data_IF_187463677713
#
_entry.id   IF_187463677713
#
_cell.length_a   1.000
_cell.length_b   1.000
_cell.length_c   1.000
_cell.angle_alpha   90.00
_cell.angle_beta   90.00
_cell.angle_gamma   90.00
#
_symmetry.space_group_name_H-M   'P 1'
#
loop_
_entity.id
_entity.type
_entity.pdbx_description
1 polymer ?
#
# COMPACT_ATOMS: atom_id res chain seq x y z
N UNK A 1 -5.49 -2.77 -18.32
CA UNK A 1 -5.53 -2.13 -17.44
C UNK A 1 -6.85 -2.86 -17.04
N UNK A 2 -7.00 -2.82 -15.13
CA UNK A 2 -6.96 -3.71 -14.18
C UNK A 2 -8.26 -3.55 -14.68
N UNK A 3 -9.49 -4.48 -14.82
CA UNK A 3 -10.72 -4.17 -14.64
C UNK A 3 -11.58 -4.17 -13.19
N UNK A 4 -11.49 -2.69 -12.42
CA UNK A 4 -11.87 -2.48 -11.09
C UNK A 4 -13.77 -2.42 -11.40
N UNK A 5 -13.95 -3.42 -10.32
CA UNK A 5 -15.22 -3.79 -10.21
C UNK A 5 -16.29 -2.37 -9.72
N UNK A 6 -17.36 -2.31 -10.38
CA UNK A 6 -18.32 -1.37 -9.73
C UNK A 6 -18.36 -0.52 -8.58
N UNK A 7 -18.85 -1.65 -7.37
CA UNK A 7 -18.71 -1.79 -6.52
C UNK A 7 -17.32 -0.96 -5.56
N UNK A 8 -16.44 -1.46 -6.15
CA UNK A 8 -14.85 -0.54 -5.57
C UNK A 8 -14.74 0.60 -6.10
N UNK A 9 -15.04 0.62 -7.48
CA UNK A 9 -15.06 2.13 -8.52
C UNK A 9 -16.07 3.24 -7.40
N UNK A 10 -16.93 2.84 -6.90
CA UNK A 10 -17.67 3.52 -5.79
C UNK A 10 -17.80 3.71 -4.66
N UNK A 11 -16.90 2.97 -4.38
CA UNK A 11 -16.91 3.25 -2.70
C UNK A 11 -14.84 3.80 -2.78
N UNK A 12 -14.05 3.77 -3.76
CA UNK A 12 -13.01 4.58 -3.55
C UNK A 12 -13.50 6.43 -4.29
N UNK A 13 -14.71 6.48 -4.64
CA UNK A 13 -15.13 7.56 -4.80
C UNK A 13 -15.94 8.07 -3.87
N UNK A 14 -16.63 7.51 -2.81
CA UNK A 14 -16.88 7.75 -1.56
C UNK A 14 -16.04 8.34 -0.79
N UNK A 15 -15.22 7.36 -0.43
CA UNK A 15 -13.88 7.06 1.43
C UNK A 15 -13.20 8.20 0.60
N UNK A 16 -12.42 8.41 -0.90
CA UNK A 16 -10.98 8.77 -0.76
C UNK A 16 -11.09 10.15 -0.50
N UNK A 17 -12.19 11.06 -0.54
CA UNK A 17 -12.49 12.15 -0.32
C UNK A 17 -12.18 13.05 1.10
N UNK A 18 -12.88 11.91 1.67
CA UNK A 18 -12.82 11.88 3.36
C UNK A 18 -11.59 11.85 4.18
N UNK A 19 -10.61 10.62 3.42
CA UNK A 19 -9.43 10.88 3.99
C UNK A 19 -8.67 11.69 3.46
N UNK A 20 -8.60 12.17 2.26
CA UNK A 20 -8.33 13.35 2.12
C UNK A 20 -8.32 14.69 2.96
N UNK A 21 -9.43 15.03 3.59
CA UNK A 21 -9.74 15.69 4.30
C UNK A 21 -9.15 15.58 5.87
N UNK A 22 -8.93 14.31 5.92
CA UNK A 22 -8.34 14.17 7.39
C UNK A 22 -6.93 13.79 7.28
N UNK A 23 -6.27 13.19 6.31
CA UNK A 23 -4.55 13.73 5.88
C UNK A 23 -4.10 15.14 5.90
N UNK A 24 -5.20 16.35 5.46
CA UNK A 24 -4.79 17.37 5.63
C UNK A 24 -4.77 18.18 6.99
N UNK A 25 -5.49 17.70 7.74
CA UNK A 25 -5.42 17.93 8.96
C UNK A 25 -4.63 17.75 9.80
N UNK A 26 -4.41 16.40 9.37
CA UNK A 26 -3.16 15.77 10.38
C UNK A 26 -1.79 16.41 9.67
N UNK A 27 -1.39 16.45 8.26
CA UNK A 27 -0.44 17.11 8.00
C UNK A 27 -0.02 18.53 8.24
N UNK A 28 -1.04 19.16 8.59
CA UNK A 28 -1.40 20.97 9.13
C UNK A 28 -0.65 21.21 10.87
N UNK A 29 -1.64 20.10 11.36
CA UNK A 29 -1.00 19.61 12.45
C UNK A 29 0.27 19.18 12.93
N UNK A 30 1.24 18.77 12.59
CA UNK A 30 2.33 17.65 12.15
C UNK A 30 2.24 16.44 13.00
N UNK A 31 1.23 15.81 13.29
CA UNK A 31 0.81 15.14 13.66
C UNK A 31 1.88 13.64 14.05
N UNK A 32 2.39 12.59 14.59
CA UNK A 32 3.29 11.71 15.34
C UNK A 32 2.81 10.81 14.22
N UNK A 33 3.84 9.80 14.00
CA UNK A 33 3.61 8.67 13.05
C UNK A 33 2.28 7.37 13.72
N UNK A 34 2.17 7.05 14.91
CA UNK A 34 1.42 6.52 15.73
C UNK A 34 -0.25 7.35 15.01
N UNK A 35 0.10 8.69 15.09
CA UNK A 35 -1.51 9.04 14.63
C UNK A 35 -1.87 8.85 13.32
N UNK A 36 -0.73 9.15 12.65
CA UNK A 36 -0.83 8.01 11.01
C UNK A 36 -0.96 7.06 10.75
N UNK A 37 -0.09 6.00 11.71
CA UNK A 37 -0.82 4.98 11.62
C UNK A 37 -2.41 4.38 11.64
N UNK A 38 -2.91 5.02 12.56
CA UNK A 38 -4.23 4.91 13.16
C UNK A 38 -4.86 5.48 11.80
N UNK A 39 -4.68 6.62 11.24
CA UNK A 39 -4.88 6.98 9.86
C UNK A 39 -4.89 5.78 8.29
N UNK A 40 -4.09 5.73 8.45
CA UNK A 40 -3.76 4.34 7.84
C UNK A 40 -4.24 3.16 7.80
N UNK A 41 -4.59 3.30 9.21
CA UNK A 41 -5.32 1.23 9.17
C UNK A 41 -7.10 1.92 9.46
N UNK A 42 -7.61 2.66 9.10
CA UNK A 42 -8.82 3.63 8.78
C UNK A 42 -8.98 3.68 7.11
N UNK A 43 -7.89 4.39 6.29
CA UNK A 43 -7.55 3.64 4.78
C UNK A 43 -8.01 2.39 4.72
N UNK A 44 -7.09 1.60 4.83
CA UNK A 44 -7.07 0.06 4.81
C UNK A 44 -8.58 -0.20 4.79
N UNK A 45 -9.24 0.29 6.17
CA UNK A 45 -10.46 -0.76 6.47
C UNK A 45 -11.40 0.18 5.18
N UNK A 46 -11.62 1.75 5.28
CA UNK A 46 -12.60 2.02 4.75
C UNK A 46 -12.26 2.44 3.20
N UNK A 47 -11.05 2.76 2.78
CA UNK A 47 -11.21 2.52 1.52
C UNK A 47 -10.59 1.35 0.49
N UNK A 48 -9.86 0.76 1.05
CA UNK A 48 -9.43 -0.21 0.72
C UNK A 48 -10.29 -2.06 1.04
N UNK A 49 -11.56 -2.10 2.13
CA UNK A 49 -11.81 -2.78 2.18
C UNK A 49 -12.02 -4.29 3.02
N UNK A 50 -10.70 -3.51 4.05
CA UNK A 50 -10.24 -4.98 4.75
C UNK A 50 -11.14 -4.72 6.04
N UNK A 51 -11.00 -5.45 6.55
CA UNK A 51 -11.63 -6.16 8.00
C UNK A 51 -10.40 -5.52 8.73
N UNK A 52 -10.49 -4.55 9.99
CA UNK A 52 -9.99 -4.40 10.92
C UNK A 52 -9.70 -5.06 12.09
N UNK A 53 -10.29 -6.44 12.60
CA UNK A 53 -10.01 -6.65 13.43
C UNK A 53 -9.40 -8.29 13.30
N UNK A 54 -9.62 -8.49 11.73
CA UNK A 54 -9.07 -9.98 12.09
C UNK A 54 -8.36 -9.60 10.10
N UNK A 55 -8.18 -8.61 9.49
CA UNK A 55 -7.15 -8.38 8.23
C UNK A 55 -6.49 -7.58 8.80
N UNK A 56 -6.54 -6.84 9.39
CA UNK A 56 -5.14 -5.91 10.10
C UNK A 56 -4.68 -6.18 11.24
N UNK A 57 -3.16 -6.76 10.99
CA UNK A 57 -2.71 -6.78 12.43
C UNK A 57 -1.47 -5.55 12.64
N UNK A 58 -1.19 -5.24 13.75
CA UNK A 58 0.10 -4.42 14.11
C UNK A 58 1.40 -5.44 14.88
N UNK A 59 2.29 -4.96 15.07
CA UNK A 59 3.55 -5.27 15.05
C UNK A 59 3.45 -6.41 16.49
N UNK A 60 2.66 -5.85 17.51
CA UNK A 60 2.90 -7.19 18.72
C UNK A 60 2.93 -8.28 18.07
N UNK A 61 1.75 -9.15 17.52
CA UNK A 61 1.73 -9.93 16.83
C UNK A 61 2.55 -11.08 15.94
N UNK A 62 3.45 -10.11 15.46
CA UNK A 62 4.63 -10.64 14.88
C UNK A 62 6.01 -10.99 15.05
N UNK A 63 6.56 -12.17 15.12
CA UNK A 63 7.59 -12.89 16.32
C UNK A 63 9.09 -11.85 16.13
N UNK A 64 9.11 -10.82 16.37
CA UNK A 64 10.68 -10.05 17.12
C UNK A 64 11.25 -9.19 15.69
N UNK A 65 10.68 -8.65 14.64
CA UNK A 65 10.73 -7.77 14.25
C UNK A 65 9.58 -6.56 13.44
N UNK A 66 9.93 -5.71 13.06
CA UNK A 66 9.05 -4.40 12.93
C UNK A 66 8.35 -4.05 11.89
N UNK A 67 7.56 -3.97 11.73
CA UNK A 67 6.69 -3.31 10.49
C UNK A 67 5.08 -2.75 11.18
N UNK A 68 4.50 -1.59 10.97
CA UNK A 68 3.97 -1.24 11.70
C UNK A 68 2.43 -1.80 11.74
N UNK A 69 2.58 -2.60 10.66
CA UNK A 69 0.56 -3.22 9.61
C UNK A 69 1.54 -4.27 9.19
N UNK A 70 0.28 -4.99 9.09
CA UNK A 70 0.76 -6.24 7.81
C UNK A 70 -1.19 -6.56 7.61
N UNK A 71 -0.81 -6.58 6.40
CA UNK A 71 -2.69 -7.28 5.86
C UNK A 71 -2.59 -8.73 5.57
N UNK A 72 -2.67 -9.25 6.36
CA UNK A 72 -3.44 -10.76 6.37
C UNK A 72 -4.88 -11.26 6.06
N UNK A 73 -4.88 -12.10 5.10
CA UNK A 73 -5.64 -13.54 4.68
C UNK A 73 -5.49 -14.59 5.04
N UNK A 74 -6.70 -15.05 5.49
CA UNK A 74 -6.54 -16.57 6.22
C UNK A 74 -5.96 -16.84 6.69
N UNK A 75 -5.39 -15.61 7.94
CA UNK A 75 -4.17 -15.53 9.18
C UNK A 75 -2.49 -15.86 8.08
N UNK A 76 -2.32 -15.91 6.99
CA UNK A 76 -1.38 -15.95 5.92
C UNK A 76 -1.34 -14.15 5.67
N UNK A 77 0.14 -13.26 5.76
CA UNK A 77 0.27 -12.20 5.42
C UNK A 77 0.52 -12.06 4.12
N UNK A 78 -0.06 -11.22 3.64
CA UNK A 78 -0.43 -10.49 2.16
C UNK A 78 0.42 -9.53 1.34
N UNK A 79 0.78 -8.55 2.51
CA UNK A 79 1.77 -7.09 2.26
C UNK A 79 2.20 -6.47 3.64
N UNK A 80 3.23 -6.40 3.78
CA UNK A 80 3.84 -5.28 4.95
C UNK A 80 3.31 -3.62 4.99
N UNK A 81 3.68 -3.31 6.01
CA UNK A 81 3.38 -1.40 5.72
C UNK A 81 3.75 -1.05 6.70
N UNK A 82 5.20 -0.16 5.85
CA UNK A 82 5.86 0.81 7.22
C UNK A 82 4.94 2.19 6.66
N UNK A 83 4.86 2.38 8.47
CA UNK A 83 4.33 4.09 8.03
C UNK A 83 5.29 4.79 8.46
N UNK A 84 5.44 6.47 8.10
CA UNK A 84 5.78 7.35 8.59
C UNK A 84 5.26 8.25 9.28
N UNK A 85 5.49 8.93 9.61
CA UNK A 85 4.89 10.46 10.13
C UNK A 85 4.41 11.15 9.34
N UNK A 86 3.00 12.10 8.73
CA UNK A 86 2.43 12.46 7.56
C UNK A 86 3.62 13.72 7.15
N UNK A 87 3.95 14.61 8.17
CA UNK A 87 5.20 15.64 7.32
C UNK A 87 6.53 14.88 7.23
N UNK A 88 6.84 13.52 7.46
CA UNK A 88 8.01 12.87 6.89
C UNK A 88 8.06 12.61 5.02
N UNK A 89 8.99 13.04 4.64
CA UNK A 89 9.61 11.96 3.29
C UNK A 89 9.89 10.93 3.17
N UNK A 90 9.23 10.10 2.11
CA UNK A 90 9.85 8.50 2.21
C UNK A 90 10.56 8.16 0.78
N UNK A 91 11.95 7.66 1.77
CA UNK A 91 13.30 7.09 1.33
C UNK A 91 13.16 5.62 1.41
N UNK A 92 14.39 5.48 0.99
CA UNK A 92 15.13 4.13 0.90
C UNK A 92 15.58 3.61 2.16
N UNK A 93 15.68 4.39 3.32
CA UNK A 93 16.21 3.79 4.28
C UNK A 93 14.77 3.70 4.83
N UNK A 94 13.75 4.22 5.02
CA UNK A 94 12.99 3.59 5.47
C UNK A 94 12.01 2.41 5.25
N UNK A 95 12.31 2.03 3.98
CA UNK A 95 11.77 0.87 2.97
C UNK A 95 12.56 -0.37 3.27
N UNK A 96 13.96 -0.40 3.59
CA UNK A 96 15.09 -1.13 4.07
C UNK A 96 14.48 -1.94 5.70
N UNK A 97 13.81 -0.92 6.52
CA UNK A 97 13.07 -1.64 7.53
C UNK A 97 12.69 -2.72 7.33
N UNK A 98 11.50 -2.75 6.53
CA UNK A 98 10.04 -3.91 5.75
C UNK A 98 10.70 -4.80 5.64
N UNK A 99 12.09 -4.30 4.45
CA UNK A 99 12.45 -5.03 3.51
C UNK A 99 13.03 -6.27 3.93
N UNK A 100 14.04 -6.03 5.37
CA UNK A 100 14.56 -7.65 5.83
C UNK A 100 13.50 -8.49 6.82
N UNK A 101 12.30 -7.89 7.17
CA UNK A 101 11.17 -8.69 7.36
C UNK A 101 10.40 -9.71 6.21
N UNK A 102 9.87 -8.60 5.50
CA UNK A 102 9.74 -9.72 4.12
C UNK A 102 10.23 -10.84 3.64
N UNK A 103 12.05 -10.07 3.48
CA UNK A 103 13.09 -11.70 2.66
C UNK A 103 12.65 -12.18 3.80
N UNK A 104 12.81 -12.43 4.89
CA UNK A 104 12.95 -13.61 6.06
C UNK A 104 11.48 -14.58 6.01
N UNK A 105 10.71 -13.64 5.86
CA UNK A 105 9.19 -14.50 5.68
C UNK A 105 8.59 -14.71 4.60
N UNK A 106 9.31 -14.40 3.57
CA UNK A 106 8.79 -15.04 1.84
C UNK A 106 7.43 -13.70 1.56
N UNK A 107 8.04 -12.69 2.22
CA UNK A 107 6.38 -12.18 1.79
C UNK A 107 7.15 -11.23 0.72
N UNK A 108 6.58 -10.95 -0.73
CA UNK A 108 6.71 -10.36 -1.45
C UNK A 108 6.49 -8.64 -1.64
N UNK A 109 5.54 -8.59 -0.80
CA UNK A 109 4.43 -7.24 -1.02
C UNK A 109 4.83 -6.40 0.43
N UNK A 110 5.33 -5.42 -0.19
CA UNK A 110 5.44 -4.02 0.60
C UNK A 110 5.03 -2.71 0.23
N UNK A 111 4.72 -2.06 1.59
CA UNK A 111 3.91 -0.60 1.25
C UNK A 111 4.95 0.12 2.45
N UNK A 112 5.20 1.09 1.74
CA UNK A 112 5.97 2.30 2.33
C UNK A 112 4.69 3.66 2.58
N UNK A 113 4.72 4.13 3.41
CA UNK A 113 3.44 4.78 3.30
C UNK A 113 3.39 6.24 4.42
N UNK A 114 2.92 7.58 4.66
CA UNK A 114 3.31 8.60 5.43
C UNK A 114 1.52 9.09 5.12
N UNK A 115 0.40 8.26 4.77
CA UNK A 115 -1.04 8.21 4.57
C UNK A 115 -1.25 9.10 3.33
N UNK A 116 -0.20 10.17 3.28
CA UNK A 116 -0.19 11.09 1.74
C UNK A 116 0.23 10.55 0.80
N UNK A 117 1.44 10.16 0.68
CA UNK A 117 1.72 9.21 -0.13
C UNK A 117 2.23 7.45 -0.70
N UNK A 118 1.60 6.94 -1.07
CA UNK A 118 1.84 5.46 -1.26
C UNK A 118 2.42 4.90 -1.93
N UNK A 119 3.20 4.08 -1.69
CA UNK A 119 4.24 3.51 -3.09
C UNK A 119 4.31 1.80 -2.38
N UNK A 120 3.91 1.29 -3.43
CA UNK A 120 3.99 -0.48 -3.48
C UNK A 120 5.16 -0.47 -4.04
N UNK A 121 6.22 -2.19 -3.59
CA UNK A 121 6.82 -2.75 -3.63
C UNK A 121 6.99 -4.01 -4.26
N UNK A 122 7.93 -4.44 -4.73
CA UNK A 122 7.89 -6.02 -5.15
C UNK A 122 9.27 -6.60 -4.86
N UNK A 123 9.33 -7.33 -3.77
CA UNK A 123 10.62 -7.78 -3.41
C UNK A 123 11.07 -8.90 -4.56
N UNK A 124 12.08 -8.90 -4.63
CA UNK A 124 12.97 -10.00 -5.87
C UNK A 124 14.03 -10.40 -4.69
N UNK A 125 13.52 -11.40 -4.58
CA UNK A 125 14.61 -12.77 -3.57
C UNK A 125 15.63 -13.63 -4.49
N UNK A 126 16.43 -12.60 -4.79
CA UNK A 126 18.16 -12.44 -5.30
C UNK A 126 19.08 -12.50 -4.67
N UNK A 127 20.26 -12.61 -4.60
CA UNK A 127 21.55 -12.52 -3.63
C UNK A 127 22.27 -11.43 -4.86
N UNK A 128 22.25 -10.03 -4.21
CA UNK A 128 21.65 -9.45 -3.02
C UNK A 128 20.05 -9.28 -2.92
N UNK A 129 19.39 -8.90 -2.32
CA UNK A 129 17.87 -8.83 -2.46
C UNK A 129 17.68 -7.48 -3.22
N UNK A 130 16.81 -7.45 -3.63
CA UNK A 130 16.39 -6.45 -4.89
C UNK A 130 15.05 -5.66 -4.56
N UNK A 131 14.53 -4.94 -5.03
CA UNK A 131 13.15 -4.54 -4.82
C UNK A 131 12.53 -3.48 -6.51
N UNK A 132 11.29 -3.83 -6.99
CA UNK A 132 10.97 -3.14 -8.05
C UNK A 132 9.57 -2.29 -6.98
N UNK A 133 9.59 -0.76 -7.73
CA UNK A 133 8.97 0.20 -6.99
C UNK A 133 7.48 -0.44 -8.45
N UNK A 134 6.05 -0.72 -7.70
CA UNK A 134 5.38 -1.31 -8.51
C UNK A 134 4.43 -0.31 -9.05
N UNK A 135 4.35 0.39 -7.72
CA UNK A 135 3.06 1.79 -8.37
C UNK A 135 3.21 3.00 -7.38
N UNK A 136 3.46 4.15 -7.38
CA UNK A 136 2.92 4.88 -6.47
C UNK A 136 1.87 6.28 -6.92
N UNK A 137 1.01 6.53 -5.85
CA UNK A 137 -0.07 7.45 -5.86
C UNK A 137 0.23 8.44 -4.66
N UNK A 138 0.08 9.60 -4.45
CA UNK A 138 -0.38 10.52 -3.64
C UNK A 138 -1.71 10.74 -3.48
N UNK A 139 -2.69 10.94 -1.81
CA UNK A 139 -3.92 10.39 -1.89
C UNK A 139 -4.54 11.96 -2.25
N UNK A 140 -3.63 13.08 -1.83
CA UNK A 140 -3.92 14.62 -2.25
C UNK A 140 -4.45 15.03 -3.68
N UNK A 141 -4.00 13.95 -5.32
CA UNK A 141 -4.02 14.44 -6.48
C UNK A 141 -4.60 12.87 -6.79
N UNK A 142 -4.76 11.86 -6.55
CA UNK A 142 -5.35 10.72 -7.05
C UNK A 142 -6.64 10.35 -7.39
N UNK A 143 -6.68 10.43 -8.85
CA UNK A 143 -8.47 10.70 -9.09
C UNK A 143 -8.75 9.31 -9.55
N UNK A 144 -10.13 8.56 -7.94
CA UNK A 144 -11.19 7.75 -9.02
C UNK A 144 -11.54 7.83 -10.27
N UNK A 145 -11.31 8.32 -10.74
CA UNK A 145 -12.97 8.47 -11.76
C UNK A 145 -11.56 8.43 -13.33
N UNK A 146 -10.54 8.60 -13.09
CA UNK A 146 -9.42 7.84 -13.83
C UNK A 146 -8.68 6.57 -13.97
N UNK A 147 -8.94 5.89 -15.25
CA UNK A 147 -8.82 4.56 -15.11
C UNK A 147 -7.10 4.14 -13.94
N UNK A 148 -6.41 5.29 -14.76
CA UNK A 148 -5.37 5.11 -14.46
C UNK A 148 -4.91 4.82 -12.90
N UNK A 149 -5.13 5.96 -12.06
CA UNK A 149 -5.51 6.04 -10.76
C UNK A 149 -6.09 5.21 -10.32
N UNK A 150 -7.16 4.98 -10.68
CA UNK A 150 -8.36 3.62 -9.84
C UNK A 150 -7.77 2.26 -9.97
N UNK A 151 -6.95 2.37 -11.21
CA UNK A 151 -6.19 1.09 -11.20
C UNK A 151 -4.64 0.81 -10.11
N UNK A 152 -4.28 1.79 -9.63
CA UNK A 152 -3.19 2.03 -8.62
C UNK A 152 -3.82 1.88 -7.38
N UNK A 153 -4.80 2.63 -7.09
CA UNK A 153 -5.86 2.35 -5.61
C UNK A 153 -6.18 0.50 -5.35
N UNK A 154 -6.81 0.56 -6.55
CA UNK A 154 -7.31 -1.17 -6.97
C UNK A 154 -6.11 -1.33 -6.28
N UNK A 155 -4.59 -2.00 -6.32
CA UNK A 155 -3.84 -2.53 -6.13
C UNK A 155 -3.67 -2.69 -4.39
N UNK A 156 -4.17 -1.97 -3.53
CA UNK A 156 -3.84 -1.97 -2.16
C UNK A 156 -5.64 -2.38 -2.09
N UNK A 157 -6.92 -2.38 -3.06
CA UNK A 157 -8.06 -3.18 -1.98
C UNK A 157 -7.99 -4.70 -2.22
N UNK A 158 -9.03 -5.43 -0.79
CA UNK A 158 -9.30 -6.21 -0.38
C UNK A 158 -9.64 -7.02 -1.54
N UNK A 159 -10.26 -6.97 -2.56
CA UNK A 159 -11.08 -7.76 -4.07
C UNK A 159 -9.95 -7.51 -4.85
N UNK A 160 -8.84 -6.33 -4.65
CA UNK A 160 -7.94 -6.11 -6.00
C UNK A 160 -6.82 -7.70 -5.49
N UNK A 161 -6.40 -7.84 -3.89
CA UNK A 161 -5.42 -8.69 -3.17
C UNK A 161 -5.86 -10.47 -4.22
N UNK A 162 -7.47 -10.65 -4.36
CA UNK A 162 -7.85 -12.12 -4.37
C UNK A 162 -7.83 -12.37 -6.20
N UNK A 163 -8.06 -11.34 -6.88
CA UNK A 163 -7.53 -11.39 -7.92
C UNK A 163 -6.04 -11.34 -8.37
N UNK A 164 -5.44 -11.28 -7.78
CA UNK A 164 -3.95 -10.36 -8.06
C UNK A 164 -3.44 -9.30 -8.80
N UNK A 165 -4.19 -8.06 -8.45
CA UNK A 165 -3.87 -7.21 -9.07
C UNK A 165 -2.67 -7.16 -9.38
N UNK A 166 -1.60 -6.95 -8.15
CA UNK A 166 -0.75 -6.08 -7.80
C UNK A 166 0.15 -6.78 -8.46
N UNK A 167 0.32 -8.62 -8.46
CA UNK A 167 1.35 -9.39 -9.52
C UNK A 167 0.69 -8.66 -11.30
N UNK A 168 -0.21 -8.99 -11.47
CA UNK A 168 -1.13 -9.01 -12.96
C UNK A 168 -0.23 -6.84 -13.36
N UNK A 169 -0.66 -6.28 -12.20
CA UNK A 169 -0.12 -4.84 -12.85
C UNK A 169 1.48 -4.74 -12.64
N UNK A 170 1.86 -5.61 -12.06
CA UNK A 170 3.67 -5.08 -12.41
C UNK A 170 3.76 -6.28 -13.50
N UNK A 171 3.54 -7.45 -13.76
CA UNK A 171 3.62 -7.92 -15.40
C UNK A 171 3.48 -7.13 -16.35
N UNK A 172 2.10 -6.45 -16.55
CA UNK A 172 2.02 -5.56 -17.34
C UNK A 172 3.07 -4.56 -17.64
N UNK A 173 3.44 -3.62 -16.63
CA UNK A 173 4.36 -2.56 -16.88
C UNK A 173 5.53 -2.86 -17.13
N UNK A 174 6.06 -4.51 -17.04
CA UNK A 174 7.70 -5.02 -16.77
C UNK A 174 7.46 -5.07 -19.03
N UNK A 175 6.03 -5.09 -19.10
CA UNK A 175 6.12 -6.08 -20.51
C UNK A 175 6.52 -4.62 -21.66
N UNK A 176 5.55 -3.76 -21.24
CA UNK A 176 5.43 -2.18 -21.48
C UNK A 176 6.69 -1.34 -21.41
N UNK A 177 7.55 -1.72 -20.55
CA UNK A 177 8.99 -1.09 -20.66
C UNK A 177 9.84 -1.69 -21.41
N UNK A 178 9.72 -2.81 -21.72
CA UNK A 178 10.72 -3.71 -22.68
C UNK A 178 10.58 -3.34 -24.07
N UNK A 179 9.19 -2.89 -24.49
CA UNK A 179 8.85 -2.72 -25.93
C UNK A 179 9.11 -0.72 -26.33
N UNK A 180 9.03 -0.22 -25.07
CA UNK A 180 9.06 0.89 -25.51
C UNK A 180 11.35 1.40 -25.56
N UNK A 181 11.75 0.14 -25.51
CA UNK A 181 13.57 0.47 -25.27
C UNK A 181 14.16 -0.32 -26.80
N UNK A 182 13.02 -0.60 -27.75
CA UNK A 182 13.16 -1.26 -28.90
C UNK A 182 13.31 -0.39 -30.44
#
# INVERSE_FOLDING_TARGET
MLKVPKRVADRLRSEVEKYRVIAASQRDRGVAEADTVTLVKDILSDVFGYDKYEELTSEQQIRGTFCDLAVKIDGTARFLIEVKAIGTELNESHLRQVVNYGAQHGIEWLVLTNSAVWRIYRLRFSQPIEWDLVAEFDLFTVSPDTDADRSKLYLLCREGLDQEAMTRFHRHTQQLNRYTLA
#
